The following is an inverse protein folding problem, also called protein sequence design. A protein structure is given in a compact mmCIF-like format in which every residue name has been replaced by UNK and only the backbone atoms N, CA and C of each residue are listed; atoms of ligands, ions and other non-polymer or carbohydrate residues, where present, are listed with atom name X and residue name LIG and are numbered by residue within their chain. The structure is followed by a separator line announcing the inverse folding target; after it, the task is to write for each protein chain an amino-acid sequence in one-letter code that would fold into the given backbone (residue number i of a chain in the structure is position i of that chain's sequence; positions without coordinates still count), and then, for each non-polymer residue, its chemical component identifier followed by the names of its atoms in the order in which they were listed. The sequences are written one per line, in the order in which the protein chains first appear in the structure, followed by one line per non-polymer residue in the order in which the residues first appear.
data_IF_415922223871
#
_entry.id   IF_415922223871
#
_cell.length_a   1.000
_cell.length_b   1.000
_cell.length_c   1.000
_cell.angle_alpha   90.00
_cell.angle_beta   90.00
_cell.angle_gamma   90.00
#
_symmetry.space_group_name_H-M   'P 1'
#
loop_
_entity.id
_entity.type
_entity.pdbx_description
1 polymer ?
#
# COMPACT_ATOMS: atom_id res chain seq x y z
N UNK A 1 12.07 5.55 -7.27
CA UNK A 1 12.24 6.18 -5.78
C UNK A 1 11.03 6.06 -5.05
N UNK A 2 9.71 6.27 -5.31
CA UNK A 2 8.75 6.04 -4.80
C UNK A 2 8.15 4.58 -4.29
N UNK A 3 8.46 3.92 -5.27
CA UNK A 3 8.68 2.70 -5.19
C UNK A 3 8.76 1.63 -3.45
N UNK A 4 10.02 2.58 -3.40
CA UNK A 4 11.19 2.16 -2.17
C UNK A 4 10.88 2.44 -0.86
N UNK A 5 10.38 3.89 -0.51
CA UNK A 5 9.90 4.88 0.45
C UNK A 5 8.86 4.27 0.95
N UNK A 6 7.52 3.44 0.16
CA UNK A 6 6.58 2.77 0.47
C UNK A 6 6.61 1.61 1.39
N UNK A 7 7.90 0.60 0.89
CA UNK A 7 7.85 -0.33 1.72
C UNK A 7 8.03 -0.66 3.41
N UNK A 8 8.31 0.54 3.37
CA UNK A 8 8.40 0.43 5.45
C UNK A 8 7.39 -0.53 6.24
N UNK A 9 6.09 0.35 5.25
CA UNK A 9 5.08 -0.04 6.41
C UNK A 9 4.32 -2.02 6.50
N UNK A 10 4.56 -2.30 4.57
CA UNK A 10 4.78 -3.53 4.68
C UNK A 10 5.62 -4.33 5.37
N UNK A 11 7.01 -4.27 5.80
CA UNK A 11 7.73 -4.67 6.50
C UNK A 11 7.92 -4.58 7.64
N UNK A 12 7.01 -3.65 8.03
CA UNK A 12 6.86 -3.75 9.90
C UNK A 12 5.70 -4.37 10.32
N UNK A 13 4.47 -4.61 9.44
CA UNK A 13 3.68 -5.19 9.67
C UNK A 13 4.61 -6.83 9.23
N UNK A 14 5.25 -7.27 8.60
CA UNK A 14 5.55 -8.96 7.93
C UNK A 14 6.19 -8.95 9.12
N UNK A 15 7.66 -8.21 9.61
CA UNK A 15 8.07 -8.16 11.24
C UNK A 15 7.24 -9.10 11.96
N UNK A 16 6.18 -8.01 12.34
CA UNK A 16 5.01 -8.52 13.83
C UNK A 16 4.54 -9.42 13.51
N UNK A 17 4.40 -10.09 12.24
CA UNK A 17 3.21 -10.63 11.83
C UNK A 17 4.09 -12.34 12.12
N UNK A 18 5.46 -12.44 11.41
CA UNK A 18 6.42 -13.09 11.12
C UNK A 18 6.43 -13.77 13.38
N UNK A 19 6.77 -12.80 13.59
CA UNK A 19 6.85 -12.93 15.31
C UNK A 19 5.79 -13.75 16.55
N UNK A 20 4.61 -13.02 15.69
CA UNK A 20 3.71 -13.95 16.30
C UNK A 20 3.57 -15.20 15.95
N UNK A 21 3.66 -15.77 14.21
CA UNK A 21 3.50 -16.91 14.06
C UNK A 21 4.60 -18.00 14.62
N UNK A 22 5.93 -17.15 14.78
CA UNK A 22 7.04 -18.10 15.35
C UNK A 22 6.92 -18.68 17.05
N UNK A 23 5.59 -17.65 17.70
CA UNK A 23 5.27 -17.92 18.91
C UNK A 23 4.13 -18.79 18.70
N UNK A 24 3.62 -19.34 17.60
CA UNK A 24 2.28 -19.94 17.61
C UNK A 24 1.10 -19.45 17.79
N UNK A 25 1.52 -17.85 17.86
CA UNK A 25 0.28 -16.92 18.46
C UNK A 25 -0.53 -16.28 16.92
N UNK A 26 -1.80 -17.46 16.49
CA UNK A 26 -2.05 -17.16 15.48
C UNK A 26 -3.24 -16.08 15.70
N UNK A 27 -4.14 -15.95 17.00
CA UNK A 27 -4.78 -14.48 17.78
C UNK A 27 -4.14 -13.77 17.46
N UNK A 28 -2.66 -13.29 17.86
CA UNK A 28 -1.86 -12.21 17.76
C UNK A 28 -1.92 -12.05 16.42
N UNK A 29 -1.35 -12.56 15.53
CA UNK A 29 -1.65 -12.42 14.18
C UNK A 29 -2.73 -11.93 13.39
N UNK A 30 -4.02 -12.47 13.55
CA UNK A 30 -4.84 -12.04 13.22
C UNK A 30 -5.06 -10.71 14.00
N UNK A 31 -4.71 -10.61 14.68
CA UNK A 31 -4.75 -8.63 15.81
C UNK A 31 -4.19 -8.06 14.81
N UNK A 32 -2.75 -8.46 14.77
CA UNK A 32 -2.10 -7.44 14.02
C UNK A 32 -2.14 -7.05 12.59
N UNK A 33 -2.91 -7.78 11.94
CA UNK A 33 -3.47 -8.32 10.87
C UNK A 33 -4.65 -6.88 11.01
N UNK A 34 -5.53 -7.31 11.89
CA UNK A 34 -6.91 -6.42 11.54
C UNK A 34 -6.71 -5.29 12.13
N UNK A 35 -5.49 -4.74 13.17
CA UNK A 35 -5.74 -3.49 13.67
C UNK A 35 -4.95 -2.94 13.13
N UNK A 36 -3.66 -3.24 11.80
CA UNK A 36 -2.96 -2.64 10.83
C UNK A 36 -3.81 -2.26 9.63
N UNK A 37 -4.50 -3.04 9.31
CA UNK A 37 -5.79 -2.73 8.49
C UNK A 37 -6.19 -1.49 8.75
N UNK A 38 -6.86 -1.43 10.08
CA UNK A 38 -7.88 -0.59 10.46
C UNK A 38 -7.15 0.89 10.35
N UNK A 39 -6.17 1.10 11.23
CA UNK A 39 -5.56 2.27 10.98
C UNK A 39 -4.83 2.71 9.50
N UNK A 40 -4.13 1.65 8.89
CA UNK A 40 -3.94 1.95 7.07
C UNK A 40 -5.35 2.80 6.01
N UNK A 41 -6.07 2.32 6.73
CA UNK A 41 -7.73 2.08 6.16
C UNK A 41 -7.88 3.73 6.53
N UNK A 42 -7.84 3.91 7.55
CA UNK A 42 -8.06 5.69 8.27
C UNK A 42 -6.96 6.44 7.55
N UNK A 43 -5.51 6.22 7.94
CA UNK A 43 -4.99 7.24 6.98
C UNK A 43 -4.60 7.33 5.83
N UNK A 44 -4.64 6.00 5.24
CA UNK A 44 -5.06 6.24 4.05
C UNK A 44 -5.58 6.96 3.35
N UNK A 45 -7.72 7.24 4.17
CA UNK A 45 -8.66 7.68 3.80
C UNK A 45 -8.18 9.40 4.05
N UNK A 46 -7.42 9.42 5.06
CA UNK A 46 -7.66 11.07 5.41
C UNK A 46 -6.31 11.38 4.56
N UNK A 47 -5.14 10.78 4.18
CA UNK A 47 -4.19 11.16 3.42
C UNK A 47 -5.07 11.60 2.05
N UNK A 48 -5.54 10.46 1.62
CA UNK A 48 -6.72 10.44 -0.04
C UNK A 48 -7.54 11.97 0.13
N UNK A 49 -8.23 12.20 1.15
CA UNK A 49 -9.34 13.83 1.09
C UNK A 49 -8.52 14.50 1.32
N UNK A 50 -6.78 14.38 2.12
CA UNK A 50 -6.07 15.90 2.42
C UNK A 50 -5.79 16.23 0.85
N UNK A 51 -5.38 15.03 0.29
CA UNK A 51 -4.64 15.41 -0.91
C UNK A 51 -5.71 16.16 -1.72
N UNK A 52 -7.07 15.05 -2.28
CA UNK A 52 -7.84 15.91 -2.79
C UNK A 52 -8.25 17.21 -2.43
N UNK A 53 -8.34 17.36 -1.47
CA UNK A 53 -8.58 19.07 -0.51
C UNK A 53 -8.19 20.15 -1.04
N UNK A 54 -6.67 18.98 -0.62
CA UNK A 54 -5.20 20.79 -1.03
C UNK A 54 -4.73 20.64 -2.54
N UNK A 55 -5.68 20.10 -3.27
CA UNK A 55 -5.07 19.61 -4.71
C UNK A 55 -5.53 21.53 -5.19
N UNK A 56 -6.41 21.80 -5.32
CA UNK A 56 -7.34 23.28 -5.33
C UNK A 56 -5.88 24.49 -4.61
N UNK A 57 -5.63 24.29 -3.57
CA UNK A 57 -4.91 24.98 -2.63
C UNK A 57 -3.43 25.00 -3.19
N UNK A 58 -3.03 24.06 -3.63
CA UNK A 58 -1.60 23.72 -4.09
C UNK A 58 -1.64 24.56 -5.11
N UNK A 59 -2.49 24.64 -6.69
CA UNK A 59 -2.43 25.18 -8.10
C UNK A 59 -2.70 26.47 -7.21
N UNK A 60 -3.75 27.29 -6.46
CA UNK A 60 -3.76 28.43 -6.27
C UNK A 60 -2.63 29.48 -5.83
N UNK A 61 -1.73 28.72 -4.96
CA UNK A 61 -0.69 29.21 -4.36
C UNK A 61 0.39 28.90 -5.52
N UNK A 62 0.03 28.92 -6.62
CA UNK A 62 1.38 28.20 -7.45
C UNK A 62 2.77 27.79 -7.48
N UNK A 63 2.19 27.15 -6.30
CA UNK A 63 3.04 25.91 -5.32
C UNK A 63 3.24 24.63 -7.08
N UNK A 64 2.27 24.67 -7.65
CA UNK A 64 2.40 23.70 -8.85
C UNK A 64 1.40 25.00 -9.97
N UNK A 65 2.64 25.11 -10.42
CA UNK A 65 2.62 25.85 -11.64
C UNK A 65 1.74 25.86 -12.54
N UNK A 66 1.60 24.50 -12.92
CA UNK A 66 0.62 24.37 -14.56
C UNK A 66 -0.91 23.53 -13.74
N UNK A 67 -1.79 24.81 -13.88
CA UNK A 67 -3.54 24.22 -13.76
C UNK A 67 -3.65 22.45 -14.00
N UNK A 68 -3.39 22.26 -14.93
CA UNK A 68 -3.59 20.80 -15.54
C UNK A 68 -2.94 19.55 -15.16
N UNK A 69 -2.29 19.95 -13.45
CA UNK A 69 -2.06 19.35 -12.64
C UNK A 69 -2.69 18.42 -11.43
N UNK A 70 -3.65 19.51 -11.45
CA UNK A 70 -4.99 19.96 -10.46
C UNK A 70 -6.11 18.30 -10.89
N UNK A 71 -6.11 18.12 -12.00
CA UNK A 71 -6.82 16.66 -12.01
C UNK A 71 -5.91 15.50 -11.85
N UNK A 72 -4.96 15.85 -12.31
CA UNK A 72 -3.64 14.69 -12.28
C UNK A 72 -4.01 14.05 -10.53
N UNK A 73 -4.26 15.15 -9.81
CA UNK A 73 -3.79 14.97 -8.05
C UNK A 73 -5.34 14.57 -7.68
N UNK A 74 -6.36 14.91 -8.23
CA UNK A 74 -7.62 14.75 -7.97
C UNK A 74 -8.02 12.88 -8.34
N UNK A 75 -7.49 12.78 -8.92
CA UNK A 75 -7.02 11.50 -10.19
C UNK A 75 -6.77 10.06 -8.88
N UNK A 76 -5.56 10.68 -8.78
CA UNK A 76 -4.43 10.36 -7.79
C UNK A 76 -5.12 9.56 -6.43
N UNK A 77 -5.85 10.25 -5.79
CA UNK A 77 -6.14 10.84 -4.70
C UNK A 77 -6.73 9.63 -3.94
N UNK A 78 -7.73 8.93 -4.85
CA UNK A 78 -8.45 7.35 -4.41
C UNK A 78 -7.31 6.11 -4.46
N UNK A 79 -6.42 6.49 -5.03
CA UNK A 79 -5.23 5.13 -5.51
C UNK A 79 -4.49 5.26 -4.10
N UNK A 80 -4.29 6.50 -3.43
CA UNK A 80 -3.34 6.03 -2.00
C UNK A 80 -3.99 5.66 -1.32
N UNK A 81 -5.43 5.84 -0.78
CA UNK A 81 -6.41 4.71 -0.56
C UNK A 81 -6.54 3.37 -0.53
N UNK A 82 -6.65 3.16 -1.95
CA UNK A 82 -6.72 1.70 -2.20
C UNK A 82 -4.66 0.95 -2.08
N UNK A 83 -3.74 1.98 -2.33
CA UNK A 83 -2.61 1.32 -2.10
C UNK A 83 -2.15 1.10 -0.32
N UNK A 84 -2.66 1.67 0.26
CA UNK A 84 -2.46 1.52 1.74
C UNK A 84 -3.16 0.40 2.33
N UNK A 85 -4.35 0.29 1.63
CA UNK A 85 -4.84 -1.43 2.05
C UNK A 85 -3.74 -2.34 1.01
N UNK A 86 -3.39 -2.06 0.32
CA UNK A 86 -3.06 -2.99 -0.60
C UNK A 86 -1.27 -3.81 0.14
N UNK A 87 -0.77 -2.95 0.84
CA UNK A 87 0.42 -2.93 1.44
C UNK A 87 0.22 -3.44 3.06
N UNK A 88 -0.99 -3.18 3.48
CA UNK A 88 -1.24 -4.30 4.61
C UNK A 88 -1.85 -5.82 4.31
N UNK A 89 -2.14 -6.14 2.88
CA UNK A 89 -2.32 -7.61 2.53
C UNK A 89 -0.80 -8.36 2.45
N UNK A 90 0.11 -7.59 1.78
CA UNK A 90 1.60 -7.39 1.22
C UNK A 90 2.28 -8.10 2.60
N UNK A 91 1.99 -6.91 3.33
CA UNK A 91 2.88 -7.26 4.47
C UNK A 91 2.51 -8.66 5.35
N UNK A 92 0.94 -8.84 5.63
CA UNK A 92 0.63 -10.05 5.92
C UNK A 92 0.69 -11.49 5.29
N UNK A 93 0.62 -11.34 3.98
CA UNK A 93 1.42 -12.51 3.02
C UNK A 93 3.12 -12.53 3.23
N UNK A 94 4.11 -11.53 3.02
CA UNK A 94 5.42 -11.59 3.64
C UNK A 94 5.30 -11.92 4.97
N UNK A 95 4.67 -11.89 6.09
CA UNK A 95 5.21 -12.49 7.47
C UNK A 95 4.91 -13.56 7.50
N UNK A 96 4.17 -14.04 6.22
CA UNK A 96 3.92 -15.93 6.39
C UNK A 96 5.43 -16.11 5.50
N UNK A 97 5.85 -15.43 5.02
CA UNK A 97 7.09 -16.12 4.30
C UNK A 97 6.36 -16.94 2.78
N UNK A 98 5.24 -16.34 2.46
CA UNK A 98 4.39 -16.74 1.24
C UNK A 98 4.30 -15.79 0.79
N UNK A 99 5.41 -15.21 -0.49
CA UNK A 99 6.15 -14.62 -1.39
C UNK A 99 4.93 -15.07 -2.74
N UNK A 100 4.58 -15.85 -3.21
CA UNK A 100 3.32 -16.13 -4.43
C UNK A 100 2.05 -15.00 -4.43
N UNK A 101 1.57 -14.81 -3.60
CA UNK A 101 0.18 -13.93 -3.84
C UNK A 101 0.87 -12.31 -3.90
N UNK A 102 2.18 -12.20 -3.02
CA UNK A 102 2.48 -10.64 -3.29
C UNK A 102 2.96 -10.30 -4.63
N UNK A 103 4.00 -11.62 -5.20
CA UNK A 103 4.52 -11.49 -6.95
C UNK A 103 3.62 -11.51 -7.40
N UNK A 104 2.32 -12.21 -7.50
CA UNK A 104 1.43 -12.29 -8.82
C UNK A 104 0.21 -10.93 -8.41
N UNK A 105 0.14 -10.35 -7.29
CA UNK A 105 -0.37 -9.22 -7.19
C UNK A 105 0.32 -8.07 -7.85
N UNK A 106 1.66 -7.93 -7.94
CA UNK A 106 2.03 -7.21 -8.65
C UNK A 106 2.08 -7.30 -9.95
N UNK A 107 2.95 -8.48 -10.72
CA UNK A 107 2.14 -8.87 -11.74
C UNK A 107 0.87 -8.07 -12.52
N UNK A 108 -0.24 -8.60 -11.72
CA UNK A 108 -1.50 -7.91 -12.15
C UNK A 108 -1.46 -7.03 -12.00
N UNK A 109 -1.05 -6.00 -10.84
CA UNK A 109 -1.31 -4.94 -11.25
C UNK A 109 -0.42 -3.87 -12.21
N UNK A 110 0.73 -4.19 -12.63
CA UNK A 110 1.35 -3.83 -13.69
C UNK A 110 0.79 -3.82 -15.24
N UNK A 111 0.44 -5.09 -15.16
CA UNK A 111 -0.58 -5.70 -16.33
C UNK A 111 -1.72 -4.98 -16.71
N UNK A 112 -2.55 -4.38 -15.57
CA UNK A 112 -3.69 -3.54 -15.57
C UNK A 112 -3.19 -1.72 -15.55
N UNK A 113 -2.36 -1.49 -14.79
CA UNK A 113 -1.69 -0.16 -14.87
C UNK A 113 -1.28 -0.49 -16.03
N UNK A 114 -0.15 -0.80 -16.97
CA UNK A 114 0.28 -0.37 -18.67
C UNK A 114 -1.27 -0.69 -18.80
N UNK A 115 -2.22 -1.41 -19.53
CA UNK A 115 -3.26 -1.49 -20.26
C UNK A 115 -4.24 -0.05 -20.24
N UNK A 116 -4.40 0.09 -18.99
CA UNK A 116 -5.02 1.29 -18.69
C UNK A 116 -4.23 2.45 -18.99
N UNK A 117 -3.11 2.82 -18.46
CA UNK A 117 -2.60 3.83 -19.33
C UNK A 117 -2.05 4.03 -20.77
N UNK A 118 -1.91 3.10 -21.36
CA UNK A 118 -1.89 3.01 -23.29
C UNK A 118 -3.51 3.07 -23.30
N UNK A 119 -4.58 2.78 -22.97
CA UNK A 119 -6.04 2.88 -23.23
C UNK A 119 -6.18 3.88 -23.26
N UNK A 120 -6.16 4.70 -21.92
CA UNK A 120 -6.88 5.98 -21.61
C UNK A 120 -5.79 7.12 -22.51
N UNK A 121 -4.67 6.73 -22.59
CA UNK A 121 -3.77 7.67 -23.54
C UNK A 121 -4.39 7.60 -24.85
N UNK A 122 -4.66 6.42 -25.64
CA UNK A 122 -5.40 6.42 -26.81
C UNK A 122 -6.49 7.04 -26.92
N UNK A 123 -7.41 6.84 -26.09
CA UNK A 123 -8.71 7.43 -25.80
C UNK A 123 -8.65 9.05 -26.08
N UNK A 124 -7.90 9.45 -25.24
CA UNK A 124 -7.65 11.24 -24.80
C UNK A 124 -6.67 11.79 -25.83
N UNK A 125 -5.93 11.30 -26.49
CA UNK A 125 -4.74 12.06 -27.24
C UNK A 125 -5.60 12.96 -27.98
N UNK A 126 -6.90 12.75 -28.55
CA UNK A 126 -7.38 13.42 -29.64
C UNK A 126 -8.02 14.95 -29.03
N UNK A 127 -8.38 14.83 -27.57
CA UNK A 127 -8.93 15.56 -26.81
C UNK A 127 -8.32 16.62 -26.07
N UNK A 128 -6.67 16.42 -25.80
CA UNK A 128 -5.64 17.00 -25.71
C UNK A 128 -4.53 16.51 -25.02
N UNK A 129 -3.72 16.64 -25.28
CA UNK A 129 -2.16 16.17 -24.21
C UNK A 129 -2.64 15.76 -22.68
N UNK A 130 -3.04 17.04 -22.12
CA UNK A 130 -3.45 17.17 -21.08
C UNK A 130 -4.18 16.30 -20.26
N UNK A 131 -5.19 16.18 -21.23
CA UNK A 131 -6.60 14.60 -21.00
C UNK A 131 -5.61 13.12 -20.77
N UNK A 132 -5.08 13.21 -21.82
CA UNK A 132 -3.76 11.82 -22.10
C UNK A 132 -2.72 11.94 -20.62
N UNK A 133 -2.67 12.96 -20.16
CA UNK A 133 -1.64 13.45 -18.97
C UNK A 133 -2.44 12.39 -17.96
N UNK A 134 -3.39 12.94 -17.31
CA UNK A 134 -4.78 12.98 -16.52
C UNK A 134 -4.89 11.57 -16.67
N UNK A 135 -5.58 11.20 -17.19
CA UNK A 135 -5.85 9.95 -17.51
C UNK A 135 -4.81 8.66 -17.43
N UNK A 136 -3.31 8.42 -17.96
CA UNK A 136 -2.42 7.75 -17.81
C UNK A 136 -1.94 8.03 -16.11
N UNK A 137 -2.31 8.70 -15.64
CA UNK A 137 -1.62 9.02 -14.31
C UNK A 137 -2.76 8.56 -13.18
N UNK A 138 -4.24 8.34 -14.00
CA UNK A 138 -5.59 7.96 -13.22
C UNK A 138 -5.34 5.92 -13.79
N UNK A 139 -4.37 5.90 -14.92
CA UNK A 139 -4.28 4.27 -14.97
C UNK A 139 -3.86 3.34 -13.35
N UNK A 140 -3.32 4.45 -12.75
CA UNK A 140 -2.85 3.66 -11.04
C UNK A 140 -3.63 3.12 -10.89
N UNK A 141 -4.90 3.68 -10.35
CA UNK A 141 -5.92 3.44 -9.40
C UNK A 141 -6.53 1.67 -10.13
N UNK A 142 -6.62 1.51 -11.36
CA UNK A 142 -7.30 0.06 -11.99
C UNK A 142 -6.21 -1.16 -11.60
N UNK A 143 -5.17 -0.42 -11.98
CA UNK A 143 -3.55 -0.94 -11.54
C UNK A 143 -3.24 -1.96 -10.05
N UNK A 144 -3.51 -0.66 -8.87
CA UNK A 144 -3.58 -1.18 -7.62
C UNK A 144 -4.68 -2.03 -7.02
N UNK A 145 -5.85 -1.37 -7.59
CA UNK A 145 -7.17 -2.10 -7.45
C UNK A 145 -7.04 -3.83 -7.99
N UNK A 146 -6.26 -3.80 -9.42
CA UNK A 146 -6.56 -5.30 -9.51
C UNK A 146 -5.47 -5.95 -8.70
N UNK A 147 -4.68 -5.63 -8.10
CA UNK A 147 -3.65 -5.93 -7.27
C UNK A 147 -3.89 -6.50 -6.04
N UNK A 148 -5.17 -5.27 -5.53
CA UNK A 148 -5.68 -5.71 -4.26
C UNK A 148 -6.73 -6.85 -4.37
N UNK A 149 -7.29 -6.63 -5.30
CA UNK A 149 -8.71 -8.01 -5.69
C UNK A 149 -7.54 -8.86 -5.58
N UNK A 150 -6.35 -9.34 -6.30
CA UNK A 150 -5.73 -10.52 -6.16
C UNK A 150 -5.22 -11.21 -4.68
N UNK A 151 -4.79 -10.26 -4.11
CA UNK A 151 -4.76 -10.68 -2.79
C UNK A 151 -5.64 -11.00 -2.03
N UNK A 152 -7.12 -10.24 -1.99
CA UNK A 152 -8.18 -10.55 -1.20
C UNK A 152 -8.53 -11.94 -1.55
N UNK A 153 -8.23 -12.38 -3.16
CA UNK A 153 -8.90 -13.62 -3.61
C UNK A 153 -7.91 -14.83 -2.61
N UNK A 154 -6.20 -14.85 -3.02
CA UNK A 154 -5.92 -15.92 -1.94
C UNK A 154 -5.90 -15.56 -0.09
N UNK A 155 -6.25 -14.43 -0.22
CA UNK A 155 -7.16 -14.51 1.51
C UNK A 155 -8.02 -15.04 1.36
N UNK A 156 -9.01 -15.30 1.39
CA UNK A 156 -10.49 -16.18 1.21
C UNK A 156 -9.87 -17.12 0.55
N UNK A 157 -8.87 -17.48 -0.44
CA UNK A 157 -8.46 -19.10 -0.39
C UNK A 157 -7.95 -19.93 0.67
N UNK A 158 -7.09 -19.11 1.22
CA UNK A 158 -6.33 -19.90 2.42
C UNK A 158 -7.16 -19.68 3.81
N UNK A 159 -8.62 -19.45 3.53
CA UNK A 159 -9.55 -19.14 4.99
C UNK A 159 -9.02 -20.27 5.90
N UNK A 160 -9.77 -21.73 5.14
CA UNK A 160 -9.58 -23.10 5.88
C UNK A 160 -8.60 -23.59 6.70
N UNK A 161 -7.14 -23.09 6.09
CA UNK A 161 -5.50 -23.53 6.22
C UNK A 161 -5.73 -22.60 7.81
N UNK A 162 -6.05 -20.98 7.64
CA UNK A 162 -6.17 -20.14 8.98
C UNK A 162 -7.20 -20.87 10.17
N UNK A 163 -8.34 -21.62 9.41
CA UNK A 163 -9.36 -21.76 10.43
C UNK A 163 -8.67 -22.95 11.57
N UNK A 164 -8.17 -23.86 10.68
CA UNK A 164 -7.40 -25.11 11.65
C UNK A 164 -6.52 -24.70 12.00
N UNK A 165 -5.72 -23.77 11.82
CA UNK A 165 -4.30 -22.80 12.62
C UNK A 165 -5.04 -22.55 14.12
N UNK A 166 -6.37 -21.78 13.80
CA UNK A 166 -6.61 -20.81 14.92
C UNK A 166 -7.51 -22.25 16.44
N UNK A 167 -8.30 -23.49 15.73
CA UNK A 167 -9.06 -24.22 16.13
C UNK A 167 -7.59 -24.95 16.82
N UNK A 168 -6.51 -25.00 17.03
CA UNK A 168 -5.22 -25.81 17.48
C UNK A 168 -4.90 -24.77 18.73
N UNK A 169 -5.07 -24.05 18.46
CA UNK A 169 -4.36 -22.76 19.30
C UNK A 169 -4.96 -22.78 20.69
N UNK A 170 -3.72 -22.15 21.40
CA UNK A 170 -4.17 -22.94 23.26
C UNK A 170 -5.29 -21.46 24.14
N UNK A 171 -6.14 -22.01 24.42
CA UNK A 171 -7.73 -21.08 24.61
C UNK A 171 -6.83 -19.73 25.42
N UNK A 172 -5.70 -19.23 26.13
CA UNK A 172 -5.21 -18.63 26.48
C UNK A 172 -3.91 -17.86 26.50
N UNK A 173 -3.90 -17.49 25.07
CA UNK A 173 -2.72 -16.46 24.21
C UNK A 173 -3.23 -15.19 24.67
N UNK A 174 -2.89 -14.41 25.08
CA UNK A 174 -3.44 -13.31 25.68
C UNK A 174 -2.86 -12.46 25.21
N UNK A 175 -3.75 -11.60 24.26
CA UNK A 175 -3.93 -10.83 23.26
C UNK A 175 -3.76 -9.73 23.88
N UNK A 176 -2.60 -8.68 23.04
CA UNK A 176 -1.91 -7.80 23.23
C UNK A 176 -2.79 -6.41 23.30
N UNK A 177 -2.68 -5.15 23.73
CA UNK A 177 -3.68 -4.47 23.83
C UNK A 177 -3.55 -3.80 22.27
N UNK A 178 -4.28 -3.42 21.76
CA UNK A 178 -4.58 -2.69 20.17
C UNK A 178 -3.60 -1.13 20.55
N UNK A 179 -3.53 -0.49 21.45
CA UNK A 179 -2.61 0.44 21.62
C UNK A 179 -1.31 0.29 21.19
N UNK A 180 -1.14 -0.97 22.19
CA UNK A 180 0.57 -1.76 21.70
C UNK A 180 0.77 -2.43 20.56
N UNK A 181 -0.07 -2.90 19.90
CA UNK A 181 0.19 -2.95 18.77
C UNK A 181 0.37 -1.75 17.67
N UNK A 182 -0.48 -0.76 17.51
CA UNK A 182 -0.02 0.56 16.97
C UNK A 182 0.92 1.17 17.01
N UNK A 183 1.45 1.17 18.25
CA UNK A 183 2.83 1.88 18.98
C UNK A 183 4.01 1.45 18.59
N UNK A 184 3.60 -0.21 18.27
CA UNK A 184 4.48 -0.83 17.88
C UNK A 184 5.06 -1.18 16.18
N UNK A 185 3.69 -0.97 15.72
CA UNK A 185 3.81 -1.01 14.20
C UNK A 185 4.63 -0.02 13.68
N UNK A 186 4.49 1.35 14.37
CA UNK A 186 4.99 2.81 13.99
C UNK A 186 6.33 3.12 14.21
N UNK A 187 6.84 2.17 15.25
CA UNK A 187 8.16 2.40 15.77
C UNK A 187 8.49 1.22 15.22
N UNK A 188 8.34 0.48 14.34
CA UNK A 188 9.02 -0.69 13.42
C UNK A 188 8.80 0.17 11.60
N UNK A 189 7.93 1.06 11.54
CA UNK A 189 7.45 1.65 10.37
C UNK A 189 8.78 2.48 9.94
N UNK A 190 9.34 3.29 10.75
CA UNK A 190 9.72 4.49 10.85
C UNK A 190 10.87 4.40 10.52
N UNK A 191 11.48 3.43 11.43
CA UNK A 191 13.18 3.36 11.02
C UNK A 191 13.39 2.72 9.75
N UNK A 192 12.72 1.43 9.48
CA UNK A 192 12.43 0.90 8.23
C UNK A 192 12.18 2.23 7.20
N UNK A 193 11.37 3.22 7.28
CA UNK A 193 11.05 4.02 6.07
C UNK A 193 12.53 4.90 6.01
N UNK A 194 13.03 5.44 6.80
CA UNK A 194 14.14 6.49 7.14
C UNK A 194 15.42 5.10 6.45
N UNK A 195 15.48 4.11 6.76
CA UNK A 195 16.71 2.80 5.93
C UNK A 195 16.06 2.97 4.35
N UNK A 196 15.06 3.23 3.91
CA UNK A 196 15.12 2.95 2.47
C UNK A 196 14.87 4.09 1.86
N UNK A 197 14.50 5.48 2.29
CA UNK A 197 14.88 6.67 1.73
C UNK A 197 16.72 6.96 1.61
N UNK A 198 17.22 6.20 2.56
CA UNK A 198 18.65 6.50 2.82
C UNK A 198 19.51 6.04 1.36
N UNK A 199 19.14 4.84 1.08
CA UNK A 199 19.57 4.23 -0.33
C UNK A 199 19.53 4.81 -1.63
N UNK A 200 18.24 5.44 -1.65
CA UNK A 200 18.08 6.49 -2.97
C UNK A 200 18.79 7.43 -2.86
N UNK A 201 18.86 8.10 -1.79
CA UNK A 201 20.06 9.54 -1.16
C UNK A 201 21.70 9.36 -1.47
N UNK A 202 22.19 8.25 -1.26
CA UNK A 202 23.26 7.65 -1.80
C UNK A 202 23.50 7.18 -3.07
N UNK A 203 22.66 7.07 -3.81
CA UNK A 203 22.33 6.90 -5.19
C UNK A 203 23.01 8.06 -6.09
N UNK A 204 21.99 8.66 -4.93
CA UNK A 204 22.00 10.41 -6.06
C UNK A 204 23.32 11.20 -6.24
N UNK A 205 23.82 11.05 -4.45
CA UNK A 205 25.14 11.55 -4.27
C UNK A 205 26.17 11.17 -5.06
N UNK A 206 26.24 9.54 -5.41
CA UNK A 206 27.18 8.75 -6.19
C UNK A 206 26.89 9.60 -7.68
N UNK A 207 25.78 9.78 -7.84
CA UNK A 207 25.69 10.39 -9.43
C UNK A 207 25.90 11.44 -9.41
N UNK A 208 26.17 12.26 -8.79
CA UNK A 208 27.12 13.82 -8.65
C UNK A 208 28.35 13.97 -8.66
N UNK A 209 28.92 12.87 -8.15
CA UNK A 209 30.35 12.98 -7.93
C UNK A 209 30.86 12.55 -9.15
#
# INVERSE_FOLDING_TARGET
IVSISAAGIPVAISIMIAEKLANDDMRGVQQVFFVSLRVLAILGLVFSLALYGSAQWLVDNQIITDPRALIAIQLLSPAIFVVTILSCFRGYFQGFQYMVPTGTSQVFEQIFRVSSMVGLAYYFIDRGLHLAAGGATFATFPGVLAGLLVLIYFYYRQRNIREQMLSQQNPNAICESNGTVVKRLFSLAIPVSMANIMLPMVSLIDTFI
#
